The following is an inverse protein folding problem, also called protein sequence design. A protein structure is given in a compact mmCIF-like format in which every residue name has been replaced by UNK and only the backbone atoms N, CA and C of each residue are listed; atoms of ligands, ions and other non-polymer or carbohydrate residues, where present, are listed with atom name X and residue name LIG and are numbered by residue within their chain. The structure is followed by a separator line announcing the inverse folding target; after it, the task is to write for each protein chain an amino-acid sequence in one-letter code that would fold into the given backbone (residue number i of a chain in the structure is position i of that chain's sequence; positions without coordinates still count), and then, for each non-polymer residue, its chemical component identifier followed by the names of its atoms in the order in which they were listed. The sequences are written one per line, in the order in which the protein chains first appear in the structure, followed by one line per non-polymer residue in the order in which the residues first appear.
data_IF_025530771530
#
_entry.id   IF_025530771530
#
_cell.length_a   1.000
_cell.length_b   1.000
_cell.length_c   1.000
_cell.angle_alpha   90.00
_cell.angle_beta   90.00
_cell.angle_gamma   90.00
#
_symmetry.space_group_name_H-M   'P 1'
#
loop_
_entity.id
_entity.type
_entity.pdbx_description
1 polymer ?
#
# COMPACT_ATOMS: atom_id res chain seq x y z
N UNK A 1 -18.96 -2.89 4.89
CA UNK A 1 -20.14 -2.06 3.88
C UNK A 1 -20.76 -3.23 2.94
N UNK A 2 -20.48 -4.52 2.99
CA UNK A 2 -21.20 -5.67 1.70
C UNK A 2 -23.01 -5.10 2.38
N UNK A 3 -23.07 -4.90 3.69
CA UNK A 3 -24.98 -4.66 4.46
C UNK A 3 -25.19 -3.70 4.00
N UNK A 4 -24.76 -2.53 3.51
CA UNK A 4 -25.28 -1.69 2.72
C UNK A 4 -25.19 -1.94 1.19
N UNK A 5 -25.42 -3.17 0.48
CA UNK A 5 -25.09 -3.50 -1.19
C UNK A 5 -26.54 -3.02 -1.40
N UNK A 6 -27.60 -3.46 -0.78
CA UNK A 6 -29.10 -2.73 -1.19
C UNK A 6 -29.77 -1.66 -0.13
N UNK A 7 -28.46 -0.95 -0.17
CA UNK A 7 -29.10 0.40 0.40
C UNK A 7 -29.92 1.31 -0.24
N UNK A 8 -30.49 1.48 -1.53
CA UNK A 8 -31.11 2.35 -2.42
C UNK A 8 -32.82 1.08 -1.93
N UNK A 9 -32.44 0.03 -2.19
CA UNK A 9 -33.79 -0.83 -2.06
C UNK A 9 -34.15 -0.65 -0.53
N UNK A 10 -33.49 -0.47 0.35
CA UNK A 10 -33.65 0.15 1.77
C UNK A 10 -34.39 1.36 2.23
N UNK A 11 -33.21 2.40 1.54
CA UNK A 11 -34.30 4.07 1.09
C UNK A 11 -35.94 3.60 0.58
N UNK A 12 -35.83 2.86 -0.45
CA UNK A 12 -37.17 2.70 -1.49
C UNK A 12 -38.61 2.47 -0.47
N UNK A 13 -37.97 1.22 0.13
CA UNK A 13 -39.17 0.74 1.22
C UNK A 13 -39.32 1.37 2.10
N UNK A 14 -38.57 2.12 3.09
CA UNK A 14 -38.98 3.00 3.83
C UNK A 14 -39.39 4.31 3.45
N UNK A 15 -39.24 5.10 2.56
CA UNK A 15 -39.80 5.90 1.32
C UNK A 15 -41.40 5.39 1.14
N UNK A 16 -41.73 4.18 1.08
CA UNK A 16 -43.22 3.49 0.08
C UNK A 16 -43.86 3.66 1.45
N UNK A 17 -43.36 3.18 2.54
CA UNK A 17 -44.15 2.95 3.61
C UNK A 17 -44.33 3.73 4.42
N UNK A 18 -43.85 5.06 4.43
CA UNK A 18 -43.76 6.54 4.63
C UNK A 18 -44.98 6.83 3.99
N UNK A 19 -45.37 6.92 2.63
CA UNK A 19 -45.95 7.33 1.84
C UNK A 19 -47.76 6.48 2.23
N UNK A 20 -47.57 5.04 2.43
CA UNK A 20 -48.60 4.53 2.71
C UNK A 20 -49.05 4.77 3.91
N UNK A 21 -48.67 5.55 4.95
CA UNK A 21 -49.29 5.63 6.01
C UNK A 21 -49.94 6.77 5.94
N UNK A 22 -48.97 7.69 4.78
CA UNK A 22 -49.55 9.45 4.77
C UNK A 22 -51.13 9.14 3.54
N UNK A 23 -51.60 7.70 3.35
CA UNK A 23 -52.32 7.47 2.56
C UNK A 23 -52.19 7.86 1.16
N UNK A 24 -51.07 7.81 0.68
CA UNK A 24 -50.69 7.96 -0.38
C UNK A 24 -50.52 6.51 -1.35
N UNK A 25 -51.54 6.02 -2.30
CA UNK A 25 -50.92 4.94 -2.37
C UNK A 25 -50.74 4.64 -3.79
N UNK A 26 -49.25 4.91 -4.19
CA UNK A 26 -48.67 5.21 -6.06
C UNK A 26 -48.08 3.72 -5.96
N UNK A 27 -47.69 3.14 -7.31
CA UNK A 27 -46.82 2.32 -7.74
C UNK A 27 -45.54 2.90 -7.54
N UNK A 28 -43.99 1.99 -6.88
CA UNK A 28 -42.93 2.97 -6.77
C UNK A 28 -42.63 3.59 -8.06
N UNK A 29 -42.99 2.86 -9.57
CA UNK A 29 -42.77 3.69 -10.55
C UNK A 29 -43.45 4.88 -10.71
N UNK A 30 -44.40 5.56 -10.20
CA UNK A 30 -44.83 6.50 -10.05
C UNK A 30 -44.47 7.30 -9.04
N UNK A 31 -44.29 7.01 -8.26
CA UNK A 31 -43.40 7.33 -7.18
C UNK A 31 -42.18 8.14 -7.42
N UNK A 32 -41.54 7.03 -7.98
CA UNK A 32 -40.00 7.92 -8.20
C UNK A 32 -40.26 8.40 -9.43
N UNK A 33 -41.16 8.25 -10.65
CA UNK A 33 -40.79 9.56 -11.30
C UNK A 33 -41.38 10.80 -10.51
N UNK A 34 -41.88 10.94 -9.72
CA UNK A 34 -43.02 12.44 -9.19
C UNK A 34 -41.43 12.83 -8.89
N UNK A 35 -40.47 12.19 -8.19
CA UNK A 35 -39.16 12.82 -7.50
C UNK A 35 -38.13 13.01 -8.74
N UNK A 36 -38.47 13.52 -9.96
CA UNK A 36 -37.66 13.85 -11.50
C UNK A 36 -37.12 15.43 -11.25
N UNK A 37 -38.46 16.10 -10.85
CA UNK A 37 -38.23 17.23 -10.68
C UNK A 37 -38.03 18.00 -9.31
N UNK A 38 -38.15 17.62 -8.32
CA UNK A 38 -36.91 17.57 -7.14
C UNK A 38 -35.68 17.48 -7.30
N UNK A 39 -35.35 16.22 -7.95
CA UNK A 39 -33.54 16.17 -8.10
C UNK A 39 -33.00 16.79 -9.64
N UNK A 40 -33.95 17.23 -9.74
CA UNK A 40 -33.52 18.15 -10.97
C UNK A 40 -32.83 19.73 -10.55
N UNK A 41 -34.13 20.12 -9.40
CA UNK A 41 -33.96 21.11 -8.80
C UNK A 41 -32.71 20.92 -8.17
N UNK A 42 -32.73 20.22 -7.18
CA UNK A 42 -31.49 20.11 -6.24
C UNK A 42 -29.76 19.73 -6.87
N UNK A 43 -29.55 19.44 -8.18
CA UNK A 43 -28.75 19.25 -8.80
C UNK A 43 -28.54 20.92 -9.45
N UNK A 44 -29.48 21.80 -10.06
CA UNK A 44 -29.21 22.78 -10.38
C UNK A 44 -28.59 23.65 -9.14
N UNK A 45 -28.95 23.30 -7.90
CA UNK A 45 -28.16 24.28 -6.69
C UNK A 45 -27.33 24.03 -6.63
N UNK A 46 -26.57 22.58 -6.86
CA UNK A 46 -25.42 22.01 -6.53
C UNK A 46 -24.28 22.37 -7.59
N UNK A 47 -24.57 23.40 -8.52
CA UNK A 47 -24.24 23.51 -9.35
C UNK A 47 -23.43 24.83 -9.44
N UNK A 48 -23.63 25.87 -8.61
CA UNK A 48 -23.17 27.05 -7.70
C UNK A 48 -22.91 26.81 -6.87
N UNK A 49 -21.61 28.20 -6.76
CA UNK A 49 -20.49 28.07 -5.60
C UNK A 49 -20.85 28.04 -4.43
N UNK A 50 -22.39 28.77 -3.87
CA UNK A 50 -22.67 28.57 -3.06
C UNK A 50 -24.08 28.26 -2.90
N UNK A 51 -24.67 26.58 -2.03
CA UNK A 51 -25.71 25.42 -2.22
C UNK A 51 -26.97 26.36 -1.33
N UNK A 52 -27.82 26.39 -1.80
CA UNK A 52 -29.12 26.62 -0.89
C UNK A 52 -30.19 26.18 -1.68
N UNK A 53 -31.06 25.05 -0.58
CA UNK A 53 -31.91 23.81 -0.70
C UNK A 53 -32.79 24.40 -0.07
N UNK A 54 -34.29 23.92 -0.01
CA UNK A 54 -34.97 24.32 0.98
C UNK A 54 -35.48 22.99 1.34
N UNK A 55 -35.16 21.99 2.39
CA UNK A 55 -35.13 20.90 3.16
C UNK A 55 -36.20 20.85 3.35
N UNK A 56 -37.20 21.79 3.77
CA UNK A 56 -38.86 21.67 4.45
C UNK A 56 -39.48 20.55 3.33
N UNK A 57 -39.15 20.70 2.71
CA UNK A 57 -39.81 19.77 1.33
C UNK A 57 -39.01 18.58 1.75
N UNK A 58 -40.66 17.42 2.00
CA UNK A 58 -40.55 15.66 1.43
C UNK A 58 -39.80 15.42 0.61
N UNK A 59 -40.76 16.19 -0.81
CA UNK A 59 -40.17 15.78 -1.91
C UNK A 59 -38.34 15.90 -2.17
N UNK A 60 -37.98 16.75 -1.89
CA UNK A 60 -36.80 17.22 -1.00
C UNK A 60 -35.83 16.49 -0.90
N UNK A 61 -36.09 15.93 0.40
CA UNK A 61 -35.44 15.41 1.05
C UNK A 61 -35.43 13.93 0.74
N UNK A 62 -36.66 13.20 0.46
CA UNK A 62 -36.65 11.69 -1.10
C UNK A 62 -35.60 11.55 -1.81
N UNK A 63 -36.13 12.70 -2.93
CA UNK A 63 -34.78 12.84 -3.83
C UNK A 63 -33.73 13.21 -3.72
N UNK A 64 -33.07 13.91 -2.33
CA UNK A 64 -31.61 13.79 -1.39
C UNK A 64 -31.45 12.70 -1.28
N UNK A 65 -32.34 11.63 -0.44
CA UNK A 65 -32.11 10.38 0.11
C UNK A 65 -31.53 9.27 -1.36
N UNK A 66 -32.18 9.63 -2.77
CA UNK A 66 -31.39 8.04 -3.48
C UNK A 66 -30.78 8.61 -4.40
N UNK A 67 -30.36 10.59 -4.31
CA UNK A 67 -29.29 11.04 -5.35
C UNK A 67 -28.00 11.28 -5.22
N UNK A 68 -28.26 11.10 -3.62
CA UNK A 68 -27.00 11.62 -3.08
C UNK A 68 -26.07 10.57 -1.79
N UNK A 69 -27.17 10.55 -0.55
CA UNK A 69 -27.26 10.04 0.34
C UNK A 69 -26.18 8.77 0.34
N UNK A 70 -26.25 7.57 -0.54
CA UNK A 70 -25.58 6.80 -0.30
C UNK A 70 -24.12 6.76 -0.65
N UNK A 71 -23.96 7.84 -2.12
CA UNK A 71 -22.66 8.39 -1.82
C UNK A 71 -21.65 8.91 -0.42
N UNK A 72 -22.20 9.42 0.01
CA UNK A 72 -21.88 10.11 1.69
C UNK A 72 -21.40 9.23 2.51
N UNK A 73 -22.45 8.37 2.85
CA UNK A 73 -22.35 6.81 3.54
C UNK A 73 -20.77 6.53 2.93
N UNK A 74 -20.72 6.10 2.16
CA UNK A 74 -19.54 5.32 1.26
C UNK A 74 -18.29 6.49 1.46
N UNK A 75 -18.56 7.88 1.38
CA UNK A 75 -17.60 8.92 1.61
C UNK A 75 -16.87 9.18 2.96
N UNK A 76 -17.74 8.80 4.31
CA UNK A 76 -17.59 8.70 5.30
C UNK A 76 -16.37 7.37 5.88
N UNK A 77 -16.79 6.20 4.86
CA UNK A 77 -16.49 4.96 5.61
C UNK A 77 -15.08 5.13 4.43
N UNK A 78 -14.79 5.70 3.25
CA UNK A 78 -13.76 5.57 2.60
C UNK A 78 -12.16 6.87 3.43
N UNK A 79 -13.25 7.69 3.88
CA UNK A 79 -11.57 8.46 4.91
C UNK A 79 -11.23 7.68 6.16
N UNK A 80 -12.13 7.08 6.72
CA UNK A 80 -11.66 6.33 7.64
C UNK A 80 -10.80 5.05 7.72
N UNK A 81 -11.44 4.18 6.62
CA UNK A 81 -10.57 3.20 6.07
C UNK A 81 -8.98 3.65 5.22
N UNK A 82 -9.35 4.82 4.79
CA UNK A 82 -7.78 5.39 4.59
C UNK A 82 -6.82 5.95 5.72
N UNK A 83 -7.61 6.26 6.88
CA UNK A 83 -6.93 6.35 7.90
C UNK A 83 -6.57 5.72 8.73
N UNK A 84 -7.18 4.17 8.57
CA UNK A 84 -6.88 3.18 9.52
C UNK A 84 -5.98 2.49 8.57
N UNK A 85 -5.58 2.58 7.08
CA UNK A 85 -4.43 2.14 6.64
C UNK A 85 -3.27 2.93 6.42
N UNK A 86 -3.31 4.35 6.77
CA UNK A 86 -2.11 5.50 7.18
C UNK A 86 -1.82 5.30 8.33
N UNK A 87 -2.97 5.26 9.51
CA UNK A 87 -1.95 5.19 10.92
C UNK A 87 -2.96 4.30 11.98
N UNK A 88 -3.17 3.14 11.99
CA UNK A 88 -3.80 2.43 12.79
C UNK A 88 -3.67 2.66 13.82
N UNK A 89 -2.59 2.82 14.57
CA UNK A 89 -2.18 3.34 15.71
C UNK A 89 -2.96 4.14 16.59
N UNK A 90 -3.01 5.40 15.63
CA UNK A 90 -3.74 6.98 16.04
C UNK A 90 -5.28 6.64 16.15
N UNK A 91 -6.09 5.80 15.41
CA UNK A 91 -7.51 5.01 14.97
C UNK A 91 -7.40 4.16 16.41
N UNK A 92 -6.60 3.91 16.91
CA UNK A 92 -6.57 2.51 18.01
C UNK A 92 -7.24 3.31 19.20
N UNK A 93 -5.99 4.98 19.40
CA UNK A 93 -6.91 5.49 20.36
C UNK A 93 -8.10 6.00 20.82
N UNK A 94 -8.39 6.44 19.70
CA UNK A 94 -10.10 6.83 19.41
C UNK A 94 -10.89 5.62 19.55
N UNK A 95 -10.65 4.57 19.07
CA UNK A 95 -11.88 3.79 18.69
C UNK A 95 -11.99 2.23 19.46
N UNK A 96 -10.59 2.53 19.97
CA UNK A 96 -10.65 0.65 20.92
C UNK A 96 -11.79 1.02 22.19
N UNK A 97 -12.85 1.82 21.99
CA UNK A 97 -13.69 1.66 23.18
C UNK A 97 -14.92 0.61 23.38
N UNK A 98 -15.31 0.50 24.22
CA UNK A 98 -16.86 -0.34 24.03
C UNK A 98 -17.95 1.30 23.85
N UNK A 99 -17.80 1.96 24.07
CA UNK A 99 -19.04 2.94 24.08
C UNK A 99 -18.24 4.12 23.44
N UNK A 100 -18.61 4.66 22.20
CA UNK A 100 -18.72 5.68 21.58
C UNK A 100 -19.73 6.75 21.69
N UNK A 101 -19.32 7.77 21.61
CA UNK A 101 -20.51 9.23 21.24
C UNK A 101 -19.68 10.28 20.78
N UNK A 102 -20.38 11.11 19.61
CA UNK A 102 -19.88 11.46 18.08
C UNK A 102 -20.90 12.54 17.82
N UNK A 103 -19.90 13.38 17.50
CA UNK A 103 -21.24 14.85 17.32
C UNK A 103 -21.14 14.78 16.15
N UNK A 104 -22.42 14.93 14.91
CA UNK A 104 -22.53 14.91 13.67
C UNK A 104 -22.95 16.25 13.24
N UNK A 105 -22.38 17.72 12.64
CA UNK A 105 -23.16 18.91 12.46
C UNK A 105 -23.09 19.45 11.20
N UNK A 106 -24.59 19.63 11.02
CA UNK A 106 -24.79 20.17 9.76
C UNK A 106 -25.24 18.60 9.37
N UNK A 107 -25.87 17.64 10.36
CA UNK A 107 -26.02 16.35 9.65
C UNK A 107 -26.94 16.12 8.97
N UNK A 108 -27.92 16.91 8.38
CA UNK A 108 -29.00 16.74 7.68
C UNK A 108 -29.89 15.15 8.12
N UNK A 109 -29.63 14.43 7.03
CA UNK A 109 -30.21 12.89 6.66
C UNK A 109 -29.21 11.90 7.84
N UNK A 110 -28.30 12.66 8.20
CA UNK A 110 -26.53 11.57 9.11
C UNK A 110 -26.08 10.42 7.84
N UNK A 111 -25.77 10.45 6.65
CA UNK A 111 -25.28 9.16 6.18
C UNK A 111 -24.38 8.81 7.13
N UNK A 112 -22.96 10.13 7.43
CA UNK A 112 -21.75 9.66 8.43
C UNK A 112 -22.35 8.79 9.28
N UNK A 113 -23.35 8.14 9.90
CA UNK A 113 -23.87 7.75 11.00
C UNK A 113 -24.12 5.77 9.90
N UNK A 114 -24.48 5.77 9.21
CA UNK A 114 -24.37 4.41 8.81
C UNK A 114 -22.87 4.17 8.14
N UNK A 115 -22.46 5.10 7.72
CA UNK A 115 -20.42 5.27 6.87
C UNK A 115 -19.46 4.81 8.28
N UNK A 116 -19.79 5.28 9.53
CA UNK A 116 -19.19 4.96 10.52
C UNK A 116 -19.70 3.35 11.36
N UNK A 117 -20.59 3.20 11.62
CA UNK A 117 -21.03 1.61 11.52
C UNK A 117 -20.49 0.83 10.66
N UNK A 118 -20.39 1.11 9.39
CA UNK A 118 -19.37 0.31 8.20
C UNK A 118 -18.37 -0.07 8.72
N UNK A 119 -17.75 1.21 8.97
CA UNK A 119 -16.21 1.08 9.59
C UNK A 119 -15.97 0.78 10.79
N UNK A 120 -16.65 0.47 11.59
CA UNK A 120 -16.42 0.02 13.01
C UNK A 120 -16.82 -1.27 13.10
N UNK A 121 -17.92 -1.91 12.25
CA UNK A 121 -18.27 -3.49 12.09
C UNK A 121 -16.43 -4.41 11.89
N UNK A 122 -15.76 -3.68 10.77
CA UNK A 122 -14.96 -4.35 10.22
C UNK A 122 -13.79 -3.90 11.17
N UNK A 123 -13.57 -2.48 11.12
CA UNK A 123 -11.95 -2.50 12.26
C UNK A 123 -12.34 -2.51 13.50
N UNK A 124 -12.93 -2.54 14.23
CA UNK A 124 -13.55 -2.22 15.56
C UNK A 124 -15.25 -3.07 16.29
N UNK A 125 -14.98 -4.18 15.90
CA UNK A 125 -16.43 -4.70 15.85
C UNK A 125 -16.59 -4.95 17.66
N UNK A 126 -15.35 -4.79 18.98
CA UNK A 126 -15.97 -4.36 20.28
C UNK A 126 -17.23 -3.34 20.54
N UNK A 127 -16.57 -2.53 19.69
CA UNK A 127 -17.44 -0.94 20.02
C UNK A 127 -19.29 -1.99 19.67
N UNK A 128 -20.00 -1.64 20.52
CA UNK A 128 -21.07 -2.36 20.84
C UNK A 128 -22.24 -0.99 21.14
N UNK A 129 -21.67 -0.21 22.03
CA UNK A 129 -22.90 1.12 22.28
C UNK A 129 -21.99 2.13 21.48
N UNK A 130 -23.15 3.11 20.90
CA UNK A 130 -23.10 4.36 20.27
C UNK A 130 -23.89 5.26 20.19
N UNK A 131 -23.65 6.25 20.83
CA UNK A 131 -24.66 7.97 20.79
C UNK A 131 -24.09 8.45 19.63
N UNK A 132 -25.10 8.80 19.21
CA UNK A 132 -24.78 9.85 17.74
C UNK A 132 -25.65 10.96 17.99
N UNK A 133 -25.09 12.54 18.19
CA UNK A 133 -25.89 14.01 18.47
C UNK A 133 -25.87 13.99 17.14
N UNK A 134 -26.88 14.76 16.63
CA UNK A 134 -26.50 15.21 15.43
C UNK A 134 -27.47 16.75 15.17
N UNK A 135 -26.81 17.55 14.61
CA UNK A 135 -26.89 18.87 15.51
C UNK A 135 -27.15 19.21 14.02
N UNK A 136 -28.38 20.41 13.53
CA UNK A 136 -29.06 20.92 12.45
C UNK A 136 -29.86 21.97 12.54
N UNK A 137 -29.64 23.00 12.03
CA UNK A 137 -30.61 24.14 12.12
C UNK A 137 -31.55 23.68 11.60
N UNK A 138 -32.15 23.04 10.75
CA UNK A 138 -33.18 22.65 10.31
C UNK A 138 -33.63 20.83 10.85
N UNK A 139 -33.43 20.28 12.18
CA UNK A 139 -33.04 19.16 12.53
C UNK A 139 -34.53 18.41 13.03
N UNK A 140 -35.39 19.02 13.31
CA UNK A 140 -36.69 18.68 13.24
C UNK A 140 -37.33 18.75 11.79
N UNK A 141 -37.07 18.94 10.67
CA UNK A 141 -37.32 19.22 9.15
C UNK A 141 -36.81 17.51 9.08
N UNK A 142 -35.79 17.61 8.66
CA UNK A 142 -34.65 16.37 8.75
C UNK A 142 -35.20 14.95 9.29
N UNK A 143 -36.50 15.09 10.52
CA UNK A 143 -36.75 13.94 11.32
C UNK A 143 -36.92 12.97 9.99
N UNK A 144 -37.79 13.17 9.41
CA UNK A 144 -38.22 12.24 8.35
C UNK A 144 -37.14 11.50 7.87
N UNK A 145 -35.88 11.69 7.04
CA UNK A 145 -34.81 11.64 6.29
C UNK A 145 -33.60 10.86 7.53
N UNK A 146 -33.90 11.19 9.15
CA UNK A 146 -32.85 10.57 9.79
C UNK A 146 -34.09 9.51 10.68
N UNK A 147 -34.90 9.18 10.37
CA UNK A 147 -35.90 8.02 10.89
C UNK A 147 -35.69 6.81 9.86
N UNK A 148 -35.84 7.26 8.42
CA UNK A 148 -35.00 6.18 7.65
C UNK A 148 -34.06 5.78 7.60
N UNK A 149 -32.68 6.40 8.21
CA UNK A 149 -31.36 6.34 8.79
C UNK A 149 -31.14 5.54 10.17
N UNK A 150 -32.12 5.54 10.82
CA UNK A 150 -31.88 5.01 12.37
C UNK A 150 -33.05 3.41 11.64
N UNK A 151 -34.22 3.44 10.88
CA UNK A 151 -34.65 2.07 10.56
C UNK A 151 -34.12 1.32 9.95
N UNK A 152 -33.22 1.80 8.74
CA UNK A 152 -31.91 1.38 8.09
C UNK A 152 -30.64 0.54 9.14
N UNK A 153 -30.12 1.39 10.14
CA UNK A 153 -29.58 1.05 11.45
C UNK A 153 -30.08 -0.11 12.12
N UNK A 154 -31.19 -0.04 12.67
CA UNK A 154 -32.31 -1.09 13.52
C UNK A 154 -31.92 -2.34 12.53
N UNK A 155 -32.01 -2.14 10.75
CA UNK A 155 -32.14 -3.77 10.44
C UNK A 155 -31.01 -4.09 10.20
N UNK A 156 -29.97 -3.49 9.41
CA UNK A 156 -28.45 -3.76 9.07
C UNK A 156 -27.64 -3.95 10.51
N UNK A 157 -27.61 -3.14 11.69
CA UNK A 157 -26.61 -3.29 12.79
C UNK A 157 -27.37 -3.74 14.20
N UNK A 158 -28.02 -4.58 14.19
CA UNK A 158 -28.74 -5.21 15.10
C UNK A 158 -28.06 -5.47 16.25
N UNK A 159 -26.77 -5.44 16.32
CA UNK A 159 -26.10 -6.21 17.56
C UNK A 159 -24.99 -4.84 18.07
N UNK A 160 -25.67 -3.31 17.41
CA UNK A 160 -25.61 -2.48 18.07
C UNK A 160 -26.40 -1.38 18.86
N UNK A 161 -25.98 -1.28 20.13
CA UNK A 161 -26.68 -0.29 21.17
C UNK A 161 -26.57 1.28 20.52
N UNK A 162 -27.24 1.72 19.59
CA UNK A 162 -28.04 2.72 19.04
C UNK A 162 -28.39 3.62 19.35
N UNK A 163 -28.08 5.28 19.51
CA UNK A 163 -28.93 6.12 19.48
C UNK A 163 -28.78 7.38 18.94
N UNK A 164 -29.79 8.19 18.09
CA UNK A 164 -29.41 9.57 16.89
C UNK A 164 -30.34 10.53 17.95
N UNK A 165 -29.40 11.00 18.27
CA UNK A 165 -30.16 12.10 18.83
C UNK A 165 -30.24 13.61 18.24
N UNK A 166 -31.12 13.75 17.94
CA UNK A 166 -31.45 15.34 16.90
C UNK A 166 -31.58 16.71 17.86
N UNK A 167 -30.55 17.70 17.59
CA UNK A 167 -30.53 18.98 18.65
C UNK A 167 -30.79 20.23 17.17
N UNK A 168 -31.20 20.90 17.39
CA UNK A 168 -31.35 22.55 16.80
C UNK A 168 -29.95 22.93 17.48
N UNK A 169 -29.15 23.28 16.14
CA UNK A 169 -28.23 24.20 16.24
C UNK A 169 -27.70 25.24 14.53
N UNK A 170 -28.10 26.35 15.17
CA UNK A 170 -27.26 27.17 13.88
C UNK A 170 -25.71 27.47 13.88
N UNK A 171 -24.98 27.00 13.54
CA UNK A 171 -23.80 26.78 13.04
C UNK A 171 -23.16 28.54 12.81
N UNK A 172 -23.74 28.97 12.11
CA UNK A 172 -23.77 30.88 12.32
C UNK A 172 -24.06 31.59 13.01
N UNK A 173 -24.77 30.89 14.30
CA UNK A 173 -24.82 31.71 15.42
C UNK A 173 -23.99 31.89 15.93
N UNK A 174 -23.06 33.33 17.10
CA UNK A 174 -21.88 33.35 17.50
C UNK A 174 -22.27 32.46 19.10
N UNK A 175 -20.95 31.67 19.35
CA UNK A 175 -20.85 30.57 20.62
C UNK A 175 -22.11 29.66 20.35
N UNK A 176 -22.39 29.15 19.30
CA UNK A 176 -23.56 28.36 19.45
C UNK A 176 -23.02 26.91 20.07
N UNK A 177 -21.56 26.48 19.87
CA UNK A 177 -21.16 25.53 20.26
C UNK A 177 -21.39 25.93 22.03
N UNK A 178 -20.90 26.88 22.80
CA UNK A 178 -21.06 26.64 24.00
C UNK A 178 -22.11 25.89 24.73
N UNK A 179 -23.84 26.43 23.96
CA UNK A 179 -24.78 25.33 24.75
C UNK A 179 -24.89 23.85 24.54
N UNK A 180 -24.06 23.70 23.74
CA UNK A 180 -23.37 21.93 23.55
C UNK A 180 -21.86 21.89 23.94
N UNK A 181 -21.54 22.24 24.61
CA UNK A 181 -20.02 22.34 25.68
C UNK A 181 -19.76 20.82 26.34
N UNK A 182 -21.32 20.36 27.02
CA UNK A 182 -21.33 18.78 27.34
C UNK A 182 -21.27 17.81 27.15
N UNK A 183 -21.90 17.46 25.57
CA UNK A 183 -21.53 16.42 24.57
C UNK A 183 -20.29 16.87 23.73
N UNK A 184 -19.71 18.06 23.63
CA UNK A 184 -18.55 17.98 22.85
C UNK A 184 -17.32 17.27 23.90
N UNK A 185 -17.82 17.78 25.14
CA UNK A 185 -16.72 17.25 26.13
C UNK A 185 -16.53 15.47 26.48
N UNK A 186 -17.97 15.08 26.05
CA UNK A 186 -17.61 13.94 26.61
C UNK A 186 -17.99 13.02 24.75
N UNK A 187 -18.03 13.77 24.03
CA UNK A 187 -17.46 13.03 22.62
C UNK A 187 -16.10 13.06 22.20
N UNK A 188 -15.50 11.80 21.14
CA UNK A 188 -14.42 11.33 20.54
C UNK A 188 -14.15 11.54 19.02
N UNK A 189 -15.41 11.93 18.67
CA UNK A 189 -15.41 12.26 17.23
C UNK A 189 -16.53 13.38 16.62
N UNK A 190 -15.84 14.04 15.79
CA UNK A 190 -16.60 15.54 15.14
C UNK A 190 -16.78 15.22 13.98
N UNK A 191 -18.00 14.85 13.26
CA UNK A 191 -17.62 15.30 11.59
C UNK A 191 -18.56 15.94 11.19
N UNK A 192 -18.59 17.28 9.63
CA UNK A 192 -18.76 17.91 9.22
C UNK A 192 -18.80 16.95 7.27
N UNK A 193 -20.00 16.97 7.09
CA UNK A 193 -20.01 16.23 5.92
C UNK A 193 -20.79 16.86 5.11
N UNK A 194 -20.10 17.72 3.74
CA UNK A 194 -20.79 17.88 2.86
C UNK A 194 -21.82 18.92 3.25
N UNK A 195 -21.63 20.27 3.83
CA UNK A 195 -21.85 21.40 4.44
C UNK A 195 -21.55 22.62 4.80
N UNK A 196 -19.94 22.61 4.22
CA UNK A 196 -19.60 23.63 3.96
C UNK A 196 -19.82 24.87 2.91
N UNK A 197 -19.98 24.01 2.16
CA UNK A 197 -20.84 25.01 0.65
C UNK A 197 -21.70 25.39 1.06
N UNK A 198 -22.72 25.27 1.91
CA UNK A 198 -23.74 25.77 2.18
C UNK A 198 -23.49 27.28 3.25
N UNK A 199 -23.04 27.13 3.74
CA UNK A 199 -22.39 28.62 4.71
C UNK A 199 -21.09 29.39 4.45
N UNK A 200 -20.69 30.73 5.12
CA UNK A 200 -19.82 31.46 5.27
C UNK A 200 -19.78 32.39 4.03
N UNK A 201 -20.39 32.75 3.50
CA UNK A 201 -20.57 33.22 2.24
C UNK A 201 -20.28 34.63 2.50
N UNK A 202 -20.47 35.51 3.65
CA UNK A 202 -19.71 36.36 3.62
C UNK A 202 -18.92 36.73 4.73
N UNK A 203 -17.91 37.18 4.76
CA UNK A 203 -16.56 37.29 6.12
C UNK A 203 -17.33 37.24 7.52
N UNK A 204 -18.65 38.03 7.84
CA UNK A 204 -19.23 37.78 9.21
C UNK A 204 -19.37 36.38 9.66
N UNK A 205 -19.91 35.85 8.66
CA UNK A 205 -20.73 34.16 8.28
C UNK A 205 -19.13 33.73 8.70
N UNK A 206 -18.42 33.85 8.04
CA UNK A 206 -16.94 32.90 8.25
C UNK A 206 -16.37 33.10 9.30
N UNK A 207 -16.49 34.69 10.15
CA UNK A 207 -15.65 34.94 11.36
C UNK A 207 -16.21 33.96 12.06
N UNK A 208 -17.44 33.74 12.28
CA UNK A 208 -18.68 33.40 13.32
C UNK A 208 -18.31 31.94 12.83
N UNK A 209 -18.19 31.18 12.23
CA UNK A 209 -17.69 29.44 11.64
C UNK A 209 -16.61 29.68 12.42
N UNK A 210 -15.55 30.23 11.97
CA UNK A 210 -14.15 30.12 12.60
C UNK A 210 -14.01 30.27 13.98
N UNK A 211 -14.64 30.85 14.66
CA UNK A 211 -14.91 30.97 16.15
C UNK A 211 -14.72 29.88 16.85
N UNK A 212 -16.55 29.43 15.96
CA UNK A 212 -17.13 27.86 16.76
C UNK A 212 -16.26 26.88 16.49
N UNK A 213 -15.28 26.81 15.15
CA UNK A 213 -14.49 25.60 15.16
C UNK A 213 -13.46 25.92 15.94
N UNK A 214 -12.76 27.01 16.19
CA UNK A 214 -11.75 27.21 17.36
C UNK A 214 -12.23 26.73 18.68
N UNK A 215 -13.76 26.90 18.75
CA UNK A 215 -14.10 26.45 20.63
C UNK A 215 -13.92 25.53 20.54
N UNK A 216 -14.64 24.63 19.49
CA UNK A 216 -14.52 23.19 18.71
C UNK A 216 -13.59 22.21 19.68
N UNK A 217 -12.27 22.89 18.92
CA UNK A 217 -10.94 22.57 18.78
C UNK A 217 -10.03 22.54 20.19
N UNK A 218 -10.53 23.63 21.00
CA UNK A 218 -9.88 24.06 22.29
C UNK A 218 -10.87 22.70 23.07
N UNK A 219 -12.31 22.70 22.87
CA UNK A 219 -12.96 21.74 23.56
C UNK A 219 -13.16 20.73 23.87
N UNK A 220 -12.67 19.72 22.58
CA UNK A 220 -12.79 18.75 22.34
C UNK A 220 -11.60 17.73 23.00
N UNK A 221 -12.12 16.75 23.52
CA UNK A 221 -11.21 15.79 24.93
C UNK A 221 -9.74 15.35 23.43
N UNK A 222 -8.81 14.97 24.82
CA UNK A 222 -7.35 14.45 24.24
C UNK A 222 -8.07 13.04 23.94
N UNK A 223 -7.47 12.32 22.70
CA UNK A 223 -7.62 10.79 21.95
C UNK A 223 -9.28 11.16 21.32
N UNK A 224 -9.57 12.45 20.42
CA UNK A 224 -10.51 12.68 19.59
C UNK A 224 -9.57 13.40 18.05
N UNK A 225 -11.10 12.88 17.53
CA UNK A 225 -11.13 12.74 15.80
C UNK A 225 -11.72 14.35 15.62
N UNK A 226 -11.51 15.00 14.47
CA UNK A 226 -12.85 16.13 14.15
C UNK A 226 -12.41 16.05 12.85
N UNK A 227 -13.03 15.45 12.05
CA UNK A 227 -13.39 14.63 10.75
C UNK A 227 -14.05 16.14 9.43
N UNK A 228 -13.60 16.52 8.97
CA UNK A 228 -14.03 17.32 7.50
C UNK A 228 -13.96 16.59 6.21
N UNK A 229 -15.21 16.15 5.79
CA UNK A 229 -15.49 15.13 4.25
C UNK A 229 -16.06 16.64 3.44
N UNK A 230 -15.82 17.07 2.85
CA UNK A 230 -16.59 17.69 1.39
C UNK A 230 -16.04 17.91 0.30
N UNK A 231 -17.52 17.83 -0.67
CA UNK A 231 -17.00 18.00 -2.34
C UNK A 231 -15.76 18.90 -2.72
N UNK A 232 -14.98 18.56 -3.68
CA UNK A 232 -13.91 19.17 -3.84
C UNK A 232 -14.16 20.57 -4.91
N UNK A 233 -15.80 20.57 -5.73
CA UNK A 233 -16.25 21.38 -6.77
C UNK A 233 -16.19 22.94 -6.06
N UNK A 234 -15.87 23.18 -4.81
CA UNK A 234 -16.22 24.24 -3.72
C UNK A 234 -15.30 25.08 -3.87
N UNK A 235 -15.30 26.33 -3.97
CA UNK A 235 -13.76 27.52 -3.49
C UNK A 235 -14.02 27.56 -2.04
N UNK A 236 -15.25 27.43 -1.84
CA UNK A 236 -15.72 27.99 -0.31
C UNK A 236 -15.29 27.06 0.47
N UNK A 237 -15.18 25.49 0.11
CA UNK A 237 -15.02 24.57 0.89
C UNK A 237 -13.19 24.66 1.03
N UNK A 238 -12.55 24.97 0.09
CA UNK A 238 -11.18 24.89 0.26
C UNK A 238 -10.52 26.24 1.27
N UNK A 239 -11.56 27.10 1.71
CA UNK A 239 -11.16 28.77 1.61
C UNK A 239 -11.11 27.89 3.24
N UNK A 240 -12.83 27.45 3.76
CA UNK A 240 -13.25 27.04 5.23
C UNK A 240 -11.58 25.90 5.68
N UNK A 241 -11.41 24.98 4.86
CA UNK A 241 -10.33 23.98 5.35
C UNK A 241 -9.27 24.84 5.84
N UNK A 242 -8.52 25.53 5.15
CA UNK A 242 -7.12 26.91 4.99
C UNK A 242 -7.46 27.02 6.16
N UNK A 243 -8.30 27.76 6.48
CA UNK A 243 -8.77 28.76 7.57
C UNK A 243 -8.58 27.76 8.47
N UNK A 244 -8.87 26.68 8.79
CA UNK A 244 -9.38 25.89 10.27
C UNK A 244 -7.88 25.33 10.26
N UNK A 245 -7.16 25.25 9.28
CA UNK A 245 -6.34 24.14 9.18
C UNK A 245 -4.84 25.68 10.13
N UNK A 246 -5.10 26.74 9.84
CA UNK A 246 -4.20 27.96 10.35
C UNK A 246 -4.42 28.47 11.74
N UNK A 247 -5.97 28.04 12.55
CA UNK A 247 -6.60 27.81 13.62
C UNK A 247 -5.77 26.54 14.85
N UNK A 248 -6.06 25.30 13.90
CA UNK A 248 -4.98 24.36 14.64
C UNK A 248 -3.60 24.54 14.34
N UNK A 249 -3.22 25.13 13.84
CA UNK A 249 -1.74 25.83 13.75
C UNK A 249 -1.35 26.25 14.90
N UNK A 250 -2.12 27.51 15.18
CA UNK A 250 -1.75 28.75 15.96
C UNK A 250 -1.91 27.86 17.19
N UNK A 251 -2.69 27.36 17.37
CA UNK A 251 -3.63 26.20 18.39
C UNK A 251 -2.09 25.94 19.00
N UNK A 252 -1.14 25.13 18.18
CA UNK A 252 0.01 24.26 18.31
C UNK A 252 0.77 25.05 18.54
N UNK A 253 1.11 26.36 18.62
CA UNK A 253 2.00 27.39 18.60
C UNK A 253 1.48 27.83 20.06
N UNK A 254 0.52 28.86 20.16
CA UNK A 254 0.23 29.00 21.31
C UNK A 254 0.44 28.55 22.99
N UNK A 255 0.27 26.89 22.60
CA UNK A 255 0.36 26.23 23.85
C UNK A 255 1.85 25.75 24.03
N UNK A 256 2.53 26.85 24.00
CA UNK A 256 4.26 26.49 24.10
C UNK A 256 4.21 26.85 26.06
N UNK A 257 3.78 27.55 26.33
CA UNK A 257 3.80 27.41 27.95
C UNK A 257 3.67 25.97 28.60
N UNK A 258 4.51 25.61 29.56
CA UNK A 258 4.79 24.23 29.66
C UNK A 258 3.45 23.84 30.48
N UNK A 259 2.59 24.15 30.98
CA UNK A 259 1.66 24.13 31.09
C UNK A 259 0.23 23.21 30.59
N UNK A 260 0.06 23.73 29.27
CA UNK A 260 -0.31 23.14 28.72
C UNK A 260 -0.18 21.79 27.75
N UNK A 261 -0.49 20.83 27.60
CA UNK A 261 -0.34 19.41 27.79
C UNK A 261 -1.39 18.93 26.25
N UNK A 262 -1.76 19.55 25.34
CA UNK A 262 -1.83 19.81 24.28
C UNK A 262 -1.65 19.64 22.92
N UNK A 263 -1.45 18.95 21.64
CA UNK A 263 -1.03 18.96 20.51
C UNK A 263 -2.43 18.08 19.42
N UNK A 264 -1.90 18.47 18.32
CA UNK A 264 -2.90 18.43 16.94
C UNK A 264 -1.92 17.83 16.15
N UNK A 265 -2.35 17.13 15.45
CA UNK A 265 -2.20 16.16 14.24
C UNK A 265 -2.83 16.42 13.25
N UNK A 266 -2.74 16.86 12.03
CA UNK A 266 -2.99 17.46 10.60
C UNK A 266 -2.81 16.05 9.55
N UNK A 267 -4.10 15.77 9.26
CA UNK A 267 -4.10 14.81 7.94
C UNK A 267 -5.18 15.57 7.05
N UNK A 268 -4.49 16.18 6.14
CA UNK A 268 -5.43 16.59 4.51
C UNK A 268 -5.12 16.03 3.29
N UNK A 269 -6.38 15.87 2.79
CA UNK A 269 -6.04 15.36 0.99
C UNK A 269 -7.29 16.09 0.38
N UNK A 270 -6.86 16.76 -0.71
CA UNK A 270 -7.60 17.44 -1.53
C UNK A 270 -7.76 16.91 -2.82
N UNK A 271 -7.33 16.06 -3.36
CA UNK A 271 -7.93 15.38 -4.98
C UNK A 271 -8.59 13.91 -4.69
N UNK A 272 -9.05 13.89 -3.36
CA UNK A 272 -9.65 11.91 -3.21
C UNK A 272 -10.85 11.98 -4.62
N UNK A 273 -10.94 11.08 -4.79
CA UNK A 273 -11.93 10.51 -5.54
C UNK A 273 -11.90 8.99 -5.52
N UNK A 274 -13.61 7.93 -5.44
CA UNK A 274 -13.60 6.96 -5.57
C UNK A 274 -14.81 6.77 -6.65
N UNK A 275 -15.03 5.28 -7.43
CA UNK A 275 -15.92 5.22 -8.00
C UNK A 275 -16.80 4.71 -6.87
N UNK A 276 -18.07 4.75 -6.58
CA UNK A 276 -19.03 3.96 -5.76
C UNK A 276 -19.52 2.89 -5.84
N UNK A 277 -19.35 2.16 -4.96
CA UNK A 277 -19.48 0.58 -4.72
C UNK A 277 -20.89 -0.02 -4.47
N UNK A 278 -21.56 0.79 -3.64
CA UNK A 278 -23.09 0.90 -3.62
C UNK A 278 -23.83 0.62 -4.84
N UNK A 279 -24.42 -0.56 -5.09
CA UNK A 279 -25.02 -0.53 -6.24
C UNK A 279 -26.16 -0.23 -6.53
N UNK A 280 -26.69 1.15 -7.80
CA UNK A 280 -27.87 1.47 -7.52
C UNK A 280 -28.77 0.87 -8.08
N UNK A 281 -30.25 0.33 -7.45
CA UNK A 281 -31.22 -0.39 -7.83
C UNK A 281 -31.53 0.39 -9.29
N UNK A 282 -31.88 -0.93 -9.95
CA UNK A 282 -32.44 -1.12 -11.16
C UNK A 282 -33.88 0.52 -11.20
N UNK A 283 -34.85 -0.16 -10.72
CA UNK A 283 -36.30 0.56 -10.07
C UNK A 283 -35.78 2.26 -10.23
N UNK A 284 -34.36 2.62 -9.33
CA UNK A 284 -33.70 3.88 -9.51
C UNK A 284 -33.42 4.17 -10.95
N UNK A 285 -32.36 3.77 -11.08
CA UNK A 285 -31.98 3.81 -12.65
C UNK A 285 -33.33 3.59 -13.78
N UNK A 286 -33.86 3.28 -14.22
CA UNK A 286 -34.94 3.40 -15.27
C UNK A 286 -36.20 4.06 -14.36
N UNK A 287 -36.01 4.83 -13.25
CA UNK A 287 -37.38 5.66 -12.99
C UNK A 287 -37.26 7.33 -12.28
N UNK A 288 -35.60 7.22 -11.68
CA UNK A 288 -35.94 8.36 -11.35
C UNK A 288 -34.49 8.91 -11.79
N UNK A 289 -33.28 8.51 -11.86
CA UNK A 289 -32.13 8.44 -12.68
C UNK A 289 -31.60 8.15 -13.46
N UNK A 290 -32.48 8.27 -15.43
CA UNK A 290 -32.64 7.22 -16.18
C UNK A 290 -31.30 8.17 -16.95
N UNK A 291 -30.56 8.84 -16.96
CA UNK A 291 -29.37 9.52 -17.15
C UNK A 291 -29.87 10.79 -18.34
N UNK A 292 -31.13 11.45 -18.45
CA UNK A 292 -31.27 12.06 -19.59
C UNK A 292 -31.81 13.65 -18.62
N UNK A 293 -31.52 14.92 -18.90
CA UNK A 293 -32.10 16.09 -18.39
C UNK A 293 -31.11 16.00 -16.81
N UNK A 294 -30.20 16.42 -16.89
CA UNK A 294 -29.55 16.44 -15.10
C UNK A 294 -30.66 15.28 -14.35
N UNK A 295 -30.40 14.05 -14.73
CA UNK A 295 -30.89 13.01 -14.21
C UNK A 295 -29.85 11.24 -14.20
N UNK A 296 -28.65 12.00 -14.80
CA UNK A 296 -27.32 11.26 -14.95
C UNK A 296 -27.12 10.50 -13.38
N UNK A 297 -27.25 9.50 -12.53
CA UNK A 297 -26.33 8.67 -11.61
C UNK A 297 -25.22 9.23 -11.39
N UNK A 298 -24.94 9.68 -10.34
CA UNK A 298 -23.24 10.33 -10.20
C UNK A 298 -22.42 8.78 -9.40
N UNK A 299 -21.59 8.31 -10.44
CA UNK A 299 -20.81 7.01 -9.66
C UNK A 299 -19.25 7.21 -9.77
N UNK A 300 -18.61 8.37 -9.91
CA UNK A 300 -17.23 9.34 -9.52
C UNK A 300 -17.85 10.43 -8.32
N UNK A 301 -17.20 10.30 -7.51
CA UNK A 301 -16.79 10.88 -6.20
C UNK A 301 -15.70 11.76 -6.16
N UNK A 302 -15.69 13.06 -6.35
CA UNK A 302 -14.76 14.07 -5.91
C UNK A 302 -14.84 14.76 -4.49
N UNK A 303 -13.82 14.44 -3.63
CA UNK A 303 -13.77 15.14 -2.63
C UNK A 303 -12.20 15.59 -1.62
N UNK A 304 -12.67 16.59 -0.98
CA UNK A 304 -11.57 16.51 0.30
C UNK A 304 -12.06 16.42 1.27
N UNK A 305 -10.61 15.74 2.36
CA UNK A 305 -11.26 16.13 3.62
C UNK A 305 -10.05 16.26 4.51
N UNK A 306 -10.17 16.40 5.15
CA UNK A 306 -9.30 17.13 6.49
C UNK A 306 -9.69 16.59 7.84
N UNK A 307 -8.63 15.68 8.48
CA UNK A 307 -8.56 15.12 9.59
C UNK A 307 -7.83 16.00 10.96
N UNK A 308 -8.57 15.81 12.13
CA UNK A 308 -7.62 16.64 13.16
C UNK A 308 -7.61 16.17 14.31
N UNK A 309 -6.73 15.28 14.62
CA UNK A 309 -6.40 14.31 15.92
C UNK A 309 -5.60 15.43 17.19
N UNK A 310 -6.31 15.29 18.72
CA UNK A 310 -6.01 15.89 19.46
C UNK A 310 -5.62 14.68 20.32
N UNK A 311 -4.26 15.44 20.78
CA UNK A 311 -3.39 14.08 21.88
C UNK A 311 -2.77 14.98 22.96
N UNK A 312 -2.73 14.05 23.74
CA UNK A 312 -1.50 14.76 25.24
C UNK A 312 0.09 14.91 24.20
N UNK A 313 0.37 16.21 24.58
CA UNK A 313 1.62 16.59 24.03
C UNK A 313 2.96 15.28 24.85
N UNK A 314 2.59 15.14 25.85
CA UNK A 314 3.75 13.89 26.38
C UNK A 314 3.87 12.53 25.75
N UNK A 315 2.21 12.34 24.99
CA UNK A 315 2.55 11.47 24.59
C UNK A 315 2.70 11.64 22.94
N UNK A 316 2.28 12.92 22.74
CA UNK A 316 2.61 13.04 21.03
C UNK A 316 4.64 13.13 21.27
N UNK A 317 5.12 13.58 22.13
CA UNK A 317 6.82 13.31 22.26
C UNK A 317 6.76 11.58 22.20
N UNK A 318 6.27 11.12 22.94
CA UNK A 318 6.56 9.40 22.76
C UNK A 318 6.45 8.90 21.38
N UNK A 319 5.41 9.26 21.27
CA UNK A 319 4.96 8.95 19.48
C UNK A 319 5.59 8.78 18.61
N UNK A 320 6.20 10.47 18.56
CA UNK A 320 7.38 10.74 17.54
C UNK A 320 8.75 9.91 17.95
N UNK A 321 8.89 9.93 19.47
CA UNK A 321 10.31 8.94 19.38
C UNK A 321 9.73 7.27 19.33
N UNK A 322 8.51 7.02 18.92
CA UNK A 322 8.28 5.78 18.82
C UNK A 322 8.55 5.34 17.51
N UNK A 323 7.80 6.43 16.48
CA UNK A 323 8.35 6.40 15.24
C UNK A 323 9.63 6.59 14.67
N UNK A 324 10.15 7.82 15.45
CA UNK A 324 11.58 7.74 15.19
C UNK A 324 12.92 6.40 15.37
N UNK A 325 12.44 5.79 16.44
CA UNK A 325 12.68 4.52 16.97
C UNK A 325 12.79 3.39 15.89
N UNK A 326 10.93 3.24 15.36
CA UNK A 326 10.60 2.72 14.32
C UNK A 326 11.23 2.46 12.82
N UNK A 327 12.48 3.76 12.28
CA UNK A 327 12.81 3.90 11.75
C UNK A 327 14.14 4.18 12.13
N UNK A 328 14.32 3.97 12.74
CA UNK A 328 15.95 3.62 13.60
C UNK A 328 16.20 2.38 12.91
N UNK A 329 14.89 1.47 13.30
CA UNK A 329 14.97 -0.26 13.01
C UNK A 329 14.86 -0.20 11.56
N UNK A 330 14.32 0.55 11.04
CA UNK A 330 14.05 0.55 9.67
C UNK A 330 15.30 0.35 8.85
N UNK A 331 15.90 1.73 8.83
CA UNK A 331 17.36 1.87 8.54
C UNK A 331 18.39 1.01 9.20
N UNK A 332 18.30 0.58 10.32
CA UNK A 332 19.35 -0.41 10.80
C UNK A 332 19.21 -2.14 10.04
N UNK A 333 17.46 -1.95 9.57
CA UNK A 333 17.58 -3.45 9.12
C UNK A 333 17.83 -3.41 7.65
N UNK A 334 17.47 -1.90 7.18
CA UNK A 334 17.75 -1.66 5.49
C UNK A 334 19.42 -1.78 5.72
N UNK A 335 20.48 -1.18 6.40
CA UNK A 335 21.95 -1.17 6.98
C UNK A 335 22.41 -2.84 6.98
N UNK A 336 21.85 -3.70 7.58
CA UNK A 336 21.98 -4.91 7.88
C UNK A 336 21.74 -5.57 6.69
N UNK A 337 20.57 -5.50 5.88
CA UNK A 337 20.59 -6.05 4.46
C UNK A 337 21.75 -5.19 3.22
N UNK A 338 21.93 -3.98 3.15
CA UNK A 338 22.90 -3.34 2.65
C UNK A 338 24.63 -3.81 3.18
N UNK A 339 24.77 -4.36 4.22
CA UNK A 339 25.83 -4.96 4.61
C UNK A 339 26.13 -6.74 3.70
N UNK A 340 24.30 -7.09 4.00
CA UNK A 340 24.45 -8.78 3.53
C UNK A 340 24.55 -8.40 1.77
N UNK A 341 24.18 -7.39 1.08
CA UNK A 341 24.39 -7.10 -0.50
C UNK A 341 26.16 -6.99 -0.70
N UNK A 342 26.49 -5.72 0.22
CA UNK A 342 27.91 -5.65 -0.01
C UNK A 342 29.04 -7.01 0.32
N UNK A 343 28.54 -7.78 1.24
CA UNK A 343 28.92 -9.20 1.57
C UNK A 343 29.20 -10.07 0.23
N UNK A 344 27.79 -9.84 -0.76
CA UNK A 344 27.46 -10.79 -2.01
C UNK A 344 28.61 -10.21 -2.89
N UNK A 345 28.57 -8.92 -3.02
CA UNK A 345 29.48 -8.26 -4.70
C UNK A 345 30.93 -8.96 -3.96
N UNK A 346 31.34 -8.80 -2.72
CA UNK A 346 32.53 -9.17 -1.99
C UNK A 346 32.68 -10.82 -2.54
N UNK A 347 31.85 -11.88 -2.54
CA UNK A 347 32.09 -12.91 -2.65
C UNK A 347 31.89 -13.35 -4.34
N UNK A 348 31.04 -12.27 -5.23
CA UNK A 348 31.27 -12.60 -6.62
C UNK A 348 32.79 -12.23 -7.26
N UNK A 349 33.55 -11.02 -6.92
CA UNK A 349 34.02 -11.18 -7.09
C UNK A 349 35.40 -12.00 -6.87
N UNK A 350 35.29 -13.00 -5.88
CA UNK A 350 36.13 -13.99 -5.25
C UNK A 350 36.00 -14.86 -6.40
N UNK A 351 34.53 -15.04 -6.89
CA UNK A 351 33.92 -16.26 -7.62
C UNK A 351 34.10 -15.62 -9.10
N UNK A 352 34.55 -14.74 -9.55
CA UNK A 352 34.99 -14.11 -10.92
C UNK A 352 36.56 -14.46 -10.72
N UNK A 353 37.11 -14.54 -9.83
CA UNK A 353 38.66 -14.90 -9.70
C UNK A 353 39.22 -15.61 -9.41
N UNK A 354 38.08 -16.85 -8.85
CA UNK A 354 38.20 -18.06 -9.02
C UNK A 354 37.97 -18.63 -10.67
N UNK A 355 37.22 -17.98 -11.45
CA UNK A 355 37.43 -18.52 -12.97
C UNK A 355 37.78 -17.95 -13.26
N UNK A 356 38.94 -16.89 -13.47
CA UNK A 356 39.89 -16.23 -13.84
C UNK A 356 41.41 -17.22 -13.65
N UNK A 357 41.06 -17.85 -12.50
CA UNK A 357 42.53 -19.04 -12.11
C UNK A 357 42.21 -20.32 -12.95
N UNK A 358 40.65 -20.56 -13.28
CA UNK A 358 40.39 -21.78 -13.81
C UNK A 358 40.51 -21.75 -15.45
N UNK A 359 40.84 -20.38 -16.08
CA UNK A 359 41.36 -20.39 -17.19
C UNK A 359 42.31 -20.45 -17.23
N UNK A 360 44.05 -19.91 -16.55
CA UNK A 360 45.25 -19.79 -16.56
C UNK A 360 45.19 -21.61 -16.66
N UNK A 361 44.57 -21.97 -15.57
CA UNK A 361 44.86 -23.36 -15.68
C UNK A 361 44.84 -24.25 -16.84
N UNK A 362 44.17 -24.34 -17.63
CA UNK A 362 43.19 -24.74 -18.55
C UNK A 362 44.91 -24.41 -19.90
N UNK A 363 44.71 -23.27 -20.14
CA UNK A 363 45.44 -22.78 -21.11
C UNK A 363 47.19 -23.33 -20.44
N UNK A 364 47.45 -23.67 -19.01
CA UNK A 364 49.08 -24.00 -19.05
C UNK A 364 48.65 -26.12 -19.19
N UNK A 365 47.46 -26.35 -19.28
CA UNK A 365 47.55 -27.89 -19.40
C UNK A 365 47.42 -28.09 -20.96
N UNK A 366 46.88 -27.13 -21.89
CA UNK A 366 46.88 -27.17 -23.41
C UNK A 366 48.53 -27.09 -23.58
N UNK A 367 49.01 -26.02 -22.95
CA UNK A 367 50.42 -25.76 -23.48
C UNK A 367 51.16 -27.25 -23.15
N UNK A 368 50.79 -28.03 -22.10
CA UNK A 368 51.78 -28.94 -22.06
C UNK A 368 51.58 -30.02 -22.45
N UNK A 369 49.95 -30.15 -22.81
CA UNK A 369 49.41 -31.25 -24.34
C UNK A 369 50.40 -31.13 -25.18
N UNK A 370 50.40 -30.13 -25.87
CA UNK A 370 51.01 -29.36 -27.10
C UNK A 370 52.34 -29.58 -26.61
N UNK A 371 52.96 -29.29 -26.09
CA UNK A 371 54.81 -30.01 -25.69
C UNK A 371 54.92 -31.06 -25.21
N UNK A 372 53.95 -32.56 -25.24
CA UNK A 372 53.57 -33.53 -25.77
C UNK A 372 54.02 -34.17 -27.27
N UNK A 373 53.13 -33.77 -27.22
CA UNK A 373 52.67 -33.98 -29.30
C UNK A 373 54.12 -33.66 -29.80
N UNK A 374 55.05 -32.54 -29.91
CA UNK A 374 56.10 -32.53 -30.56
C UNK A 374 57.01 -32.86 -30.10
N UNK A 375 57.30 -33.58 -28.99
CA UNK A 375 58.33 -34.33 -27.94
C UNK A 375 57.76 -35.63 -28.70
N UNK A 376 57.22 -36.07 -29.09
CA UNK A 376 56.30 -37.60 -29.60
C UNK A 376 56.94 -37.91 -30.63
N UNK A 377 56.61 -36.36 -31.29
CA UNK A 377 56.75 -36.52 -32.84
C UNK A 377 57.75 -36.64 -33.27
N UNK A 378 59.01 -36.12 -32.18
CA UNK A 378 60.34 -36.11 -32.60
C UNK A 378 60.79 -37.42 -32.32
N UNK A 379 60.70 -38.38 -31.29
CA UNK A 379 60.97 -38.98 -30.98
C UNK A 379 60.64 -40.21 -32.04
N UNK A 380 59.20 -40.01 -32.54
CA UNK A 380 59.07 -40.70 -33.27
C UNK A 380 60.37 -40.89 -35.01
N UNK A 381 60.05 -39.31 -35.42
CA UNK A 381 61.34 -39.34 -36.52
C UNK A 381 62.48 -39.52 -35.86
N UNK A 382 63.13 -39.71 -35.26
CA UNK A 382 64.73 -40.37 -34.72
C UNK A 382 64.11 -41.90 -34.62
N UNK A 383 63.22 -42.39 -34.18
CA UNK A 383 62.98 -44.02 -34.33
C UNK A 383 62.83 -44.41 -36.02
N UNK A 384 62.29 -43.70 -36.48
CA UNK A 384 62.32 -44.05 -38.28
C UNK A 384 63.22 -43.95 -38.72
N UNK A 385 64.36 -42.64 -38.19
CA UNK A 385 65.65 -42.62 -38.61
C UNK A 385 66.38 -43.56 -38.48
N UNK A 386 66.35 -44.34 -37.06
CA UNK A 386 67.09 -45.31 -36.62
C UNK A 386 67.06 -46.74 -37.61
N UNK A 387 65.36 -47.13 -37.59
CA UNK A 387 65.04 -47.78 -38.75
C UNK A 387 65.72 -48.05 -39.92
N UNK A 388 65.51 -46.84 -40.87
CA UNK A 388 66.27 -46.72 -42.01
C UNK A 388 67.77 -46.77 -42.08
N UNK A 389 68.35 -46.46 -41.54
CA UNK A 389 69.73 -46.99 -41.30
C UNK A 389 70.04 -48.22 -41.03
N UNK A 390 69.34 -49.28 -40.07
CA UNK A 390 69.12 -50.45 -39.86
C UNK A 390 68.86 -51.22 -41.16
N UNK A 391 67.99 -50.99 -41.91
CA UNK A 391 67.41 -51.40 -43.11
C UNK A 391 68.20 -50.95 -44.38
N UNK A 392 68.88 -50.24 -44.43
CA UNK A 392 70.39 -49.23 -45.29
C UNK A 392 71.46 -49.99 -45.10
N UNK A 393 72.02 -50.53 -43.88
CA UNK A 393 72.54 -51.28 -43.73
C UNK A 393 72.76 -53.12 -43.39
N UNK A 394 71.70 -53.73 -43.51
CA UNK A 394 71.07 -54.78 -43.42
C UNK A 394 71.32 -55.06 -45.11
N UNK A 395 70.76 -54.42 -46.13
CA UNK A 395 70.63 -54.31 -47.12
C UNK A 395 72.34 -54.13 -47.75
N UNK A 396 73.03 -53.60 -47.65
CA UNK A 396 74.57 -53.19 -47.74
C UNK A 396 75.09 -54.57 -47.15
N UNK A 397 74.84 -55.57 -46.20
CA UNK A 397 75.00 -56.58 -45.60
C UNK A 397 74.97 -57.72 -47.00
N UNK A 398 73.54 -57.88 -46.89
CA UNK A 398 73.09 -58.60 -48.48
C UNK A 398 73.72 -58.11 -49.59
N UNK A 399 73.96 -57.33 -49.72
CA UNK A 399 74.96 -57.06 -51.24
C UNK A 399 76.61 -57.45 -50.97
N UNK A 400 77.37 -57.85 -49.57
CA UNK A 400 78.35 -58.40 -49.70
C UNK A 400 78.48 -60.00 -48.69
N UNK A 401 78.17 -60.87 -49.69
CA UNK A 401 78.76 -61.80 -49.44
C UNK A 401 80.02 -62.27 -49.47
N UNK A 402 80.80 -62.04 -48.38
CA UNK A 402 81.94 -62.60 -47.65
C UNK A 402 82.51 -61.70 -46.98
N UNK A 403 82.66 -62.29 -45.95
CA UNK A 403 84.19 -62.00 -44.88
C UNK A 403 84.23 -60.74 -44.30
N UNK A 404 83.67 -60.01 -42.59
CA UNK A 404 84.49 -60.02 -41.45
C UNK A 404 83.45 -60.06 -40.06
N UNK A 405 84.17 -59.89 -39.19
CA UNK A 405 83.72 -60.12 -37.90
C UNK A 405 83.01 -58.59 -37.35
N UNK A 406 83.93 -57.53 -37.67
CA UNK A 406 84.08 -56.05 -37.15
C UNK A 406 82.24 -55.77 -37.64
N UNK A 407 81.98 -56.02 -38.69
CA UNK A 407 79.96 -55.44 -39.42
C UNK A 407 78.70 -56.77 -38.06
N UNK A 408 79.43 -57.48 -38.10
CA UNK A 408 78.86 -58.37 -36.74
C UNK A 408 78.47 -56.75 -35.61
N UNK A 409 79.65 -56.59 -35.00
CA UNK A 409 79.78 -56.42 -33.31
C UNK A 409 79.24 -54.98 -33.82
N UNK A 410 79.13 -54.09 -34.82
CA UNK A 410 78.51 -53.14 -35.65
C UNK A 410 76.64 -52.93 -35.15
N UNK A 411 76.41 -54.23 -36.01
CA UNK A 411 74.96 -54.87 -35.73
C UNK A 411 74.84 -54.78 -34.24
N UNK A 412 75.16 -55.90 -33.82
CA UNK A 412 74.88 -55.96 -32.13
C UNK A 412 75.34 -54.65 -31.11
N UNK A 413 76.02 -53.78 -32.05
CA UNK A 413 75.79 -52.45 -31.00
C UNK A 413 74.78 -51.81 -31.28
N UNK A 414 74.67 -51.59 -32.81
CA UNK A 414 72.90 -50.41 -33.46
C UNK A 414 71.84 -51.45 -32.31
N UNK A 415 71.73 -52.69 -32.46
CA UNK A 415 70.22 -53.88 -32.02
C UNK A 415 70.75 -53.14 -30.55
N UNK A 416 71.66 -53.03 -29.48
CA UNK A 416 71.80 -52.32 -28.09
C UNK A 416 71.50 -51.33 -28.02
N UNK A 417 71.77 -50.49 -28.90
CA UNK A 417 71.13 -49.07 -28.71
C UNK A 417 69.86 -48.91 -28.91
N UNK A 418 69.25 -49.92 -29.62
CA UNK A 418 67.93 -49.87 -30.02
C UNK A 418 66.94 -50.18 -28.70
N UNK A 419 67.43 -51.49 -28.09
CA UNK A 419 66.70 -51.84 -26.87
C UNK A 419 67.15 -50.81 -25.88
N UNK A 420 68.32 -50.30 -25.61
CA UNK A 420 68.25 -49.00 -24.20
C UNK A 420 67.90 -47.55 -24.80
N UNK A 421 67.43 -48.05 -26.16
CA UNK A 421 66.44 -46.43 -26.33
C UNK A 421 64.79 -46.98 -26.43
N UNK A 422 64.45 -48.29 -26.26
CA UNK A 422 63.24 -48.60 -26.05
C UNK A 422 62.84 -48.83 -24.34
N UNK A 423 63.84 -48.77 -23.95
CA UNK A 423 63.57 -48.94 -22.44
C UNK A 423 63.60 -47.54 -21.60
N UNK A 424 64.42 -46.93 -22.05
CA UNK A 424 64.19 -45.24 -21.60
C UNK A 424 63.01 -45.10 -22.20
N UNK A 425 62.79 -45.00 -23.05
CA UNK A 425 61.15 -44.48 -23.79
C UNK A 425 60.35 -45.12 -22.78
N UNK A 426 60.18 -45.98 -22.64
CA UNK A 426 59.29 -46.84 -21.61
C UNK A 426 59.22 -46.69 -19.96
N UNK A 427 60.59 -46.42 -19.30
CA UNK A 427 60.81 -45.24 -18.34
C UNK A 427 60.33 -43.59 -18.01
N UNK A 428 60.51 -43.51 -19.50
CA UNK A 428 60.23 -41.97 -19.45
C UNK A 428 58.67 -41.75 -19.81
N UNK A 429 58.04 -42.44 -20.84
CA UNK A 429 56.68 -42.84 -20.73
C UNK A 429 55.80 -42.93 -19.05
N UNK A 430 56.44 -43.62 -18.22
CA UNK A 430 55.73 -43.69 -16.70
C UNK A 430 55.96 -43.13 -16.34
N UNK A 431 57.40 -42.07 -16.17
CA UNK A 431 57.50 -40.96 -15.50
C UNK A 431 56.58 -39.90 -15.82
N UNK A 432 56.56 -39.76 -17.40
CA UNK A 432 55.45 -38.67 -17.89
C UNK A 432 53.91 -38.69 -17.21
N UNK A 433 53.49 -40.36 -17.06
CA UNK A 433 52.13 -40.95 -16.52
C UNK A 433 52.12 -40.39 -15.49
N UNK A 434 53.19 -40.54 -14.62
CA UNK A 434 53.20 -39.89 -13.30
C UNK A 434 53.50 -38.95 -12.65
N UNK A 435 53.81 -37.71 -13.45
CA UNK A 435 54.00 -36.52 -13.52
C UNK A 435 52.29 -36.18 -14.01
N UNK A 436 51.74 -36.75 -14.81
CA UNK A 436 50.16 -36.13 -15.13
C UNK A 436 49.32 -36.49 -14.53
N UNK A 437 49.79 -37.83 -13.69
CA UNK A 437 48.89 -38.15 -12.61
C UNK A 437 48.66 -37.42 -11.28
N UNK A 438 50.53 -36.58 -11.06
CA UNK A 438 50.35 -35.86 -9.66
C UNK A 438 49.89 -34.31 -10.17
N UNK A 439 49.87 -34.20 -11.47
CA UNK A 439 49.69 -32.99 -12.08
C UNK A 439 47.98 -32.60 -11.43
N UNK A 440 47.55 -33.91 -11.88
CA UNK A 440 45.86 -33.79 -12.43
C UNK A 440 45.15 -34.02 -10.68
N UNK A 441 45.89 -34.72 -9.90
CA UNK A 441 45.62 -34.90 -8.66
C UNK A 441 46.05 -33.73 -7.65
N UNK A 442 47.00 -32.71 -7.95
CA UNK A 442 46.71 -31.46 -7.31
C UNK A 442 45.67 -30.78 -7.71
N UNK A 443 45.64 -30.52 -9.11
CA UNK A 443 44.11 -29.72 -9.56
C UNK A 443 43.12 -29.92 -8.60
N UNK A 444 43.08 -31.68 -8.60
CA UNK A 444 41.57 -31.98 -7.85
C UNK A 444 41.94 -31.40 -6.82
N UNK A 445 42.93 -31.74 -5.93
CA UNK A 445 43.04 -31.18 -4.40
C UNK A 445 42.47 -29.68 -4.25
N UNK A 446 43.40 -29.03 -5.27
CA UNK A 446 42.73 -27.77 -5.45
C UNK A 446 41.71 -27.18 -5.65
N UNK A 447 41.11 -27.67 -6.43
CA UNK A 447 39.36 -27.90 -6.57
C UNK A 447 38.35 -28.24 -5.40
N UNK A 448 38.64 -28.96 -4.80
CA UNK A 448 38.23 -29.56 -3.92
C UNK A 448 38.14 -28.79 -2.38
N UNK A 449 39.36 -28.13 -2.24
CA UNK A 449 39.32 -26.91 -1.23
C UNK A 449 39.00 -26.02 -1.74
N UNK A 450 38.64 -25.57 -2.88
CA UNK A 450 37.66 -24.31 -3.36
C UNK A 450 36.08 -24.70 -3.07
N UNK A 451 35.73 -25.73 -3.27
CA UNK A 451 34.72 -26.21 -3.38
C UNK A 451 34.04 -26.50 -1.77
N UNK A 452 35.28 -26.88 -0.95
CA UNK A 452 34.81 -26.54 0.47
C UNK A 452 34.85 -25.45 0.93
N UNK A 453 35.75 -24.70 0.81
CA UNK A 453 35.96 -23.36 0.79
C UNK A 453 34.85 -22.55 0.45
N UNK A 454 34.00 -22.27 -0.54
CA UNK A 454 32.39 -22.09 -0.89
C UNK A 454 31.07 -22.62 -0.34
N UNK A 455 31.18 -24.07 0.09
CA UNK A 455 30.32 -24.89 1.46
C UNK A 455 30.53 -24.14 2.59
N UNK A 456 31.78 -24.32 3.04
CA UNK A 456 31.70 -22.81 4.05
C UNK A 456 31.09 -21.78 4.30
N UNK A 457 31.20 -21.29 2.97
CA UNK A 457 30.74 -19.66 2.79
C UNK A 457 29.44 -19.47 2.50
N UNK A 458 28.87 -20.49 2.49
CA UNK A 458 27.48 -20.68 2.08
C UNK A 458 26.51 -21.58 3.09
N UNK A 459 27.65 -22.15 4.27
CA UNK A 459 26.87 -22.40 5.98
C UNK A 459 26.97 -21.13 6.53
#
# INVERSE_FOLDING_TARGET
MNELNNLYHLIIENLIDLNRLQGKSLSIKSYLQSLQPDVKRLRSSFHTNHVSVDYSNYNTQAAYLLAYYPHYVEMTYRVLESLQEKDPSLMQLVFDKKHLKVCLFCAGAAPEALGLLSFLRQFYPEVKSIVIYSYDLYSDTWRISQDITKNIIKNCFKDYHFALLSHHLDINQIDSFFSIVSNIKDSNIFMFQNCLNEFGENDKDLKTILENMKFLSENMPSHSFMFINDLRLYTQVNRIIDSIISIINDLNKTNFDDYNEQAFFINKSMEETFKSSIAISDNVTKYLLTGANNLIPRKIINYNYLSVYKIFRKESKLFEQSIDNKYIDLLEQVNRLQTKFNSFDVKLEQLLAVESNYLKISEIVESYDQKLEEFQTTLQKQKDTIQADLETFKSHLQNLETKNSKQKIKLEEIERRLNRFQEERKNLTRQLERNRKAVIFAILIGLLGVILGVIALFR
#
